data_IF_887320718245
#
_entry.id   IF_887320718245
#
_cell.length_a   1.000
_cell.length_b   1.000
_cell.length_c   1.000
_cell.angle_alpha   90.00
_cell.angle_beta   90.00
_cell.angle_gamma   90.00
#
_symmetry.space_group_name_H-M   'P 1'
#
loop_
_entity.id
_entity.type
_entity.pdbx_description
1 polymer ?
#
# COMPACT_ATOMS: atom_id res chain seq x y z
N UNK A 1 1.00 -5.85 9.98
CA UNK A 1 1.67 -6.09 8.69
C UNK A 1 1.68 -5.22 7.49
N UNK A 2 2.40 -5.54 6.28
CA UNK A 2 2.67 -5.07 5.08
C UNK A 2 2.02 -5.08 4.35
N UNK A 3 0.99 -4.71 3.33
CA UNK A 3 0.39 -5.32 2.27
C UNK A 3 1.01 -4.44 0.98
N UNK A 4 1.43 -5.54 0.02
CA UNK A 4 1.91 -5.24 -1.23
C UNK A 4 0.91 -5.86 -2.09
N UNK A 5 0.66 -5.04 -3.60
CA UNK A 5 -0.36 -5.15 -4.35
C UNK A 5 0.08 -4.47 -6.07
N UNK A 6 -0.30 -5.24 -6.68
CA UNK A 6 0.05 -5.43 -8.00
C UNK A 6 -1.72 -4.67 -8.59
N UNK A 7 -1.73 -3.57 -9.41
CA UNK A 7 -3.17 -4.01 -10.40
C UNK A 7 -2.83 -3.60 -12.18
N UNK A 8 -3.09 -3.00 -13.03
CA UNK A 8 -2.98 -3.06 -14.37
C UNK A 8 -4.32 -1.82 -14.72
N UNK A 9 -3.77 -0.77 -15.10
CA UNK A 9 -4.63 0.50 -15.61
C UNK A 9 -4.80 0.19 -16.96
N UNK A 10 -5.32 0.90 -17.79
CA UNK A 10 -5.79 1.40 -19.14
C UNK A 10 -4.80 2.41 -19.42
N UNK A 11 -3.75 2.64 -20.37
CA UNK A 11 -2.71 3.32 -20.91
C UNK A 11 -3.40 4.55 -21.11
N UNK A 12 -4.27 4.55 -21.92
CA UNK A 12 -5.01 5.81 -21.89
C UNK A 12 -5.52 6.58 -21.33
N UNK A 13 -6.02 6.04 -20.10
CA UNK A 13 -6.48 6.76 -19.14
C UNK A 13 -5.47 7.51 -17.69
N UNK A 14 -4.39 7.29 -17.59
CA UNK A 14 -3.03 6.86 -16.65
C UNK A 14 -2.84 9.08 -16.17
N UNK A 15 -3.30 9.91 -17.04
CA UNK A 15 -3.06 11.17 -16.84
C UNK A 15 -4.49 11.48 -15.82
N UNK A 16 -5.68 10.73 -16.38
CA UNK A 16 -6.62 11.17 -15.48
C UNK A 16 -6.59 10.32 -13.82
N UNK A 17 -6.12 9.41 -13.95
CA UNK A 17 -5.87 8.52 -13.22
C UNK A 17 -5.45 9.26 -11.89
N UNK A 18 -4.01 10.29 -12.55
CA UNK A 18 -2.84 10.48 -11.89
C UNK A 18 -3.46 12.00 -11.42
N UNK A 19 -4.37 12.53 -11.83
CA UNK A 19 -4.90 13.35 -11.17
C UNK A 19 -5.92 13.69 -10.41
N UNK A 20 -6.79 12.43 -10.59
CA UNK A 20 -7.88 12.13 -9.40
C UNK A 20 -7.00 11.78 -7.91
N UNK A 21 -6.37 10.94 -8.14
CA UNK A 21 -4.94 10.88 -6.77
C UNK A 21 -4.53 11.87 -6.23
N UNK A 22 -4.03 13.30 -7.29
CA UNK A 22 -3.95 14.03 -6.82
C UNK A 22 -4.78 14.76 -5.74
N UNK A 23 -5.96 14.66 -5.73
CA UNK A 23 -6.92 15.37 -4.92
C UNK A 23 -8.06 14.28 -4.58
N UNK A 24 -7.67 13.13 -3.51
CA UNK A 24 -8.95 11.84 -3.20
C UNK A 24 -9.33 12.58 -2.05
N UNK A 25 -10.91 12.83 -2.18
CA UNK A 25 -11.65 12.89 -0.81
C UNK A 25 -11.77 12.84 0.15
N UNK A 26 -12.14 14.08 0.81
CA UNK A 26 -11.64 13.68 2.36
C UNK A 26 -12.23 12.50 3.14
N UNK A 27 -13.38 12.34 2.86
CA UNK A 27 -14.58 11.05 3.59
C UNK A 27 -13.86 9.88 2.87
N UNK A 28 -13.24 9.78 1.28
CA UNK A 28 -12.63 8.53 1.49
C UNK A 28 -11.46 8.22 1.84
N UNK A 29 -10.37 9.88 2.25
CA UNK A 29 -9.30 9.13 2.91
C UNK A 29 -9.76 8.84 4.43
N UNK A 30 -10.64 9.62 5.07
CA UNK A 30 -10.82 9.30 6.14
C UNK A 30 -11.68 7.60 6.37
N UNK A 31 -12.04 6.91 5.40
CA UNK A 31 -12.85 5.88 5.76
C UNK A 31 -11.59 4.96 5.45
N UNK A 32 -10.72 5.32 4.53
CA UNK A 32 -9.34 4.48 4.70
C UNK A 32 -8.19 4.39 5.88
N UNK A 33 -8.55 5.53 6.66
CA UNK A 33 -8.07 5.62 8.00
C UNK A 33 -8.75 4.94 9.18
N UNK A 34 -9.59 4.61 9.39
CA UNK A 34 -10.87 4.05 9.70
C UNK A 34 -10.69 2.77 9.91
N UNK A 35 -10.93 2.38 8.73
CA UNK A 35 -10.06 0.70 8.42
C UNK A 35 -9.04 0.01 8.80
N UNK A 36 -7.66 1.43 8.85
CA UNK A 36 -6.86 1.04 9.78
C UNK A 36 -5.47 0.60 8.61
N UNK A 37 -5.94 0.94 7.66
CA UNK A 37 -4.93 1.20 6.72
C UNK A 37 -3.93 2.86 7.21
N UNK A 38 -2.22 2.60 6.64
CA UNK A 38 -1.72 3.64 7.30
C UNK A 38 -0.68 3.44 6.21
N UNK A 39 0.49 4.69 5.97
CA UNK A 39 1.18 4.24 5.51
C UNK A 39 0.80 4.17 3.32
N UNK A 40 -0.44 4.72 3.11
CA UNK A 40 -0.45 4.24 2.17
C UNK A 40 0.25 5.03 0.86
N UNK A 41 0.72 4.66 -0.01
CA UNK A 41 1.39 4.97 -1.24
C UNK A 41 0.71 4.02 -2.43
N UNK A 42 1.21 4.50 -3.54
CA UNK A 42 0.38 4.13 -4.94
C UNK A 42 1.41 4.24 -5.95
N UNK A 43 2.01 3.59 -6.89
CA UNK A 43 3.32 3.64 -7.54
C UNK A 43 2.92 3.36 -9.07
N UNK A 44 3.09 4.43 -10.12
CA UNK A 44 2.37 4.18 -11.49
C UNK A 44 3.36 3.86 -12.34
N UNK A 45 3.63 2.76 -13.00
CA UNK A 45 4.73 2.93 -14.07
C UNK A 45 4.00 3.39 -15.69
N UNK A 46 4.91 3.93 -16.66
CA UNK A 46 4.24 4.34 -17.72
C UNK A 46 2.93 3.21 -19.25
N UNK A 47 3.42 1.88 -18.46
CA UNK A 47 2.63 1.10 -19.20
C UNK A 47 1.42 0.81 -18.36
N UNK A 48 0.84 1.54 -17.57
CA UNK A 48 0.03 1.47 -16.58
C UNK A 48 -0.06 0.02 -15.18
N UNK A 49 1.21 -0.42 -15.32
CA UNK A 49 1.31 -1.08 -14.09
C UNK A 49 1.03 -0.32 -12.72
N UNK A 50 0.30 -0.17 -12.04
CA UNK A 50 -0.07 0.32 -10.56
C UNK A 50 0.58 -0.76 -9.57
N UNK A 51 1.57 -0.25 -8.73
CA UNK A 51 1.75 -0.58 -7.02
C UNK A 51 1.47 0.30 -6.18
N UNK A 52 0.75 -0.84 -5.38
CA UNK A 52 -0.02 -0.14 -4.22
C UNK A 52 0.80 -1.17 -3.06
N UNK A 53 0.77 -0.01 -1.84
CA UNK A 53 1.72 -0.54 -0.42
C UNK A 53 0.76 0.02 0.68
N UNK A 54 0.38 -0.69 1.68
CA UNK A 54 -0.16 0.47 2.84
C UNK A 54 0.36 -0.69 4.12
N UNK A 55 0.27 -0.52 5.21
CA UNK A 55 0.54 -1.05 6.38
C UNK A 55 -0.81 -1.43 7.30
N UNK A 56 -1.17 -2.07 7.88
CA UNK A 56 -2.32 -2.27 8.35
C UNK A 56 -1.93 -3.75 9.71
N UNK A 57 -2.93 -3.31 10.75
CA UNK A 57 -2.60 -4.58 11.74
C UNK A 57 -3.97 -5.86 11.34
N UNK A 58 -4.92 -5.80 10.71
CA UNK A 58 -5.77 -6.70 10.02
C UNK A 58 -6.43 -6.71 8.83
N UNK A 59 -5.79 -7.07 7.65
CA UNK A 59 -5.98 -6.53 6.01
C UNK A 59 -7.04 -7.27 5.92
N UNK A 60 -7.87 -8.52 6.35
CA UNK A 60 -9.12 -8.62 6.03
C UNK A 60 -10.34 -7.86 6.64
N UNK A 61 -10.14 -7.85 8.04
CA UNK A 61 -10.73 -6.64 8.69
C UNK A 61 -10.78 -5.16 8.02
N UNK A 62 -9.80 -4.80 7.33
CA UNK A 62 -10.00 -3.38 6.83
C UNK A 62 -10.60 -3.42 5.46
N UNK A 63 -10.37 -4.67 4.66
CA UNK A 63 -11.22 -4.43 3.52
C UNK A 63 -12.29 -5.18 4.04
N UNK A 64 -12.89 -5.91 4.89
CA UNK A 64 -14.77 -5.56 5.36
C UNK A 64 -14.98 -3.99 5.43
N UNK A 65 -14.37 -3.76 6.54
CA UNK A 65 -14.93 -2.34 6.51
C UNK A 65 -15.04 -1.37 5.46
N UNK A 66 -14.06 -1.50 4.76
CA UNK A 66 -14.25 -0.71 3.44
C UNK A 66 -15.02 -0.87 2.54
N UNK A 67 -15.26 -2.19 2.48
CA UNK A 67 -16.56 -2.65 1.53
C UNK A 67 -17.68 -2.01 1.94
N UNK A 68 -17.95 -2.17 3.49
CA UNK A 68 -19.42 -2.13 4.15
C UNK A 68 -19.49 0.10 4.31
N UNK A 69 -18.34 0.50 3.48
CA UNK A 69 -18.05 1.67 3.98
C UNK A 69 -18.82 2.51 3.11
N UNK A 70 -20.34 3.03 3.30
CA UNK A 70 -20.70 4.56 1.95
C UNK A 70 -19.85 5.07 1.61
N UNK A 71 -18.84 5.56 2.14
CA UNK A 71 -18.11 6.75 2.24
C UNK A 71 -17.57 6.44 0.44
N UNK A 72 -16.93 4.81 0.42
CA UNK A 72 -16.21 4.56 -0.33
C UNK A 72 -16.58 4.52 -1.26
N UNK A 73 -18.30 4.00 -1.99
CA UNK A 73 -18.55 3.83 -2.90
C UNK A 73 -18.71 4.37 -3.86
N UNK A 74 -18.76 5.61 -3.89
CA UNK A 74 -18.54 7.01 -5.08
C UNK A 74 -17.58 7.16 -5.75
N UNK A 75 -17.13 6.92 -5.12
CA UNK A 75 -15.27 7.15 -5.35
C UNK A 75 -14.87 5.83 -6.13
N UNK A 76 -15.37 4.37 -5.44
CA UNK A 76 -14.66 3.26 -6.20
C UNK A 76 -15.31 3.09 -7.82
N UNK A 77 -16.86 3.80 -7.53
CA UNK A 77 -17.63 3.57 -8.79
C UNK A 77 -16.87 4.33 -10.07
N UNK A 78 -16.42 5.80 -9.56
CA UNK A 78 -15.47 6.30 -10.27
C UNK A 78 -14.49 6.05 -10.93
N UNK A 79 -13.78 5.21 -9.98
CA UNK A 79 -12.64 4.82 -10.07
C UNK A 79 -12.36 3.48 -10.86
N UNK A 80 -13.62 2.66 -10.92
CA UNK A 80 -13.35 1.56 -11.54
C UNK A 80 -13.11 1.10 -12.91
N UNK A 81 -13.85 2.68 -13.85
CA UNK A 81 -13.22 2.80 -14.93
C UNK A 81 -11.61 2.45 -15.56
N UNK A 82 -10.62 2.61 -14.33
CA UNK A 82 -9.37 3.07 -14.65
C UNK A 82 -8.73 1.43 -15.09
N UNK A 83 -9.11 0.70 -14.20
CA UNK A 83 -8.36 -0.49 -14.33
C UNK A 83 -8.65 -1.67 -15.75
N UNK A 84 -7.88 -2.55 -15.97
CA UNK A 84 -8.00 -3.31 -17.41
C UNK A 84 -9.17 -4.17 -16.63
N UNK A 85 -10.12 -4.85 -17.13
CA UNK A 85 -10.98 -5.70 -16.76
C UNK A 85 -10.50 -6.05 -15.67
N UNK A 86 -10.88 -6.26 -14.40
CA UNK A 86 -10.85 -7.38 -13.29
C UNK A 86 -12.52 -7.92 -13.50
N UNK A 87 -12.86 -9.15 -13.86
CA UNK A 87 -14.04 -9.63 -13.64
C UNK A 87 -14.68 -9.36 -12.11
N UNK A 88 -14.35 -8.57 -11.25
CA UNK A 88 -14.77 -8.18 -10.16
C UNK A 88 -14.34 -6.77 -9.61
N UNK A 89 -13.80 -6.92 -8.07
CA UNK A 89 -13.28 -5.63 -7.57
C UNK A 89 -11.87 -5.63 -7.46
N UNK A 90 -11.34 -4.48 -8.53
CA UNK A 90 -9.62 -4.64 -8.27
C UNK A 90 -8.70 -4.07 -7.58
N UNK A 91 -9.04 -3.95 -6.20
CA UNK A 91 -8.44 -3.24 -5.21
C UNK A 91 -8.36 -4.83 -4.31
N UNK A 92 -9.15 -5.25 -4.37
CA UNK A 92 -10.12 -6.91 -3.62
C UNK A 92 -9.25 -7.98 -3.97
N UNK A 93 -9.10 -7.97 -5.85
CA UNK A 93 -8.79 -9.26 -6.21
C UNK A 93 -7.34 -9.10 -6.93
N UNK A 94 -7.02 -7.39 -6.67
CA UNK A 94 -5.16 -7.35 -6.78
C UNK A 94 -4.36 -8.66 -6.39
N UNK A 95 -3.42 -9.13 -7.07
CA UNK A 95 -2.58 -10.08 -6.92
C UNK A 95 -1.92 -9.76 -5.58
N UNK A 96 -1.35 -10.14 -4.68
CA UNK A 96 -0.55 -9.62 -3.84
C UNK A 96 0.82 -10.36 -4.15
N UNK A 97 1.79 -9.64 -3.80
CA UNK A 97 3.55 -9.39 -4.13
C UNK A 97 3.62 -9.94 -2.37
N UNK A 98 4.55 -11.37 -2.39
CA UNK A 98 4.63 -11.66 -1.23
C UNK A 98 6.22 -10.88 -0.72
N UNK A 99 6.09 -10.10 0.39
CA UNK A 99 7.62 -9.40 0.85
C UNK A 99 8.47 -10.57 1.11
N UNK A 100 9.78 -10.55 0.42
CA UNK A 100 10.92 -11.32 0.68
C UNK A 100 11.91 -10.50 1.12
N UNK A 101 11.68 -8.99 1.86
CA UNK A 101 12.90 -8.62 2.39
C UNK A 101 11.99 -7.54 3.13
N UNK A 102 12.66 -6.64 4.29
CA UNK A 102 12.19 -5.36 4.86
C UNK A 102 13.19 -5.02 5.90
N UNK A 103 14.19 -4.27 5.35
CA UNK A 103 15.75 -3.64 6.19
C UNK A 103 15.45 -3.31 7.55
N UNK A 104 14.37 -3.20 8.42
CA UNK A 104 13.93 -2.00 9.44
C UNK A 104 13.68 -3.13 10.21
N UNK A 105 12.84 -4.62 9.84
CA UNK A 105 12.76 -5.74 10.77
C UNK A 105 13.72 -6.49 10.85
N UNK A 106 14.79 -6.70 10.11
CA UNK A 106 15.96 -7.77 9.91
C UNK A 106 16.81 -6.91 11.10
N UNK A 107 17.14 -4.76 10.57
CA UNK A 107 18.42 -3.86 11.80
C UNK A 107 17.48 -4.57 13.26
N UNK A 108 15.95 -4.50 13.66
CA UNK A 108 15.60 -4.59 14.37
C UNK A 108 16.38 -6.02 15.57
N UNK A 109 15.66 -6.91 14.80
CA UNK A 109 16.57 -8.09 15.39
C UNK A 109 17.79 -7.90 15.06
N UNK A 110 18.89 -8.09 14.53
CA UNK A 110 20.11 -8.42 14.70
C UNK A 110 20.38 -6.91 15.75
N UNK A 111 20.04 -5.72 16.28
CA UNK A 111 20.41 -5.26 17.29
C UNK A 111 19.36 -5.66 18.56
N UNK A 112 18.83 -6.13 18.53
CA UNK A 112 17.80 -7.23 20.01
C UNK A 112 18.66 -8.08 19.84
N UNK A 113 19.61 -8.97 19.29
CA UNK A 113 21.16 -10.07 19.42
C UNK A 113 22.04 -9.26 19.73
N UNK A 114 22.43 -8.30 19.40
CA UNK A 114 23.87 -8.02 19.48
C UNK A 114 24.30 -7.24 21.19
N UNK A 115 24.91 -7.32 21.88
CA UNK A 115 24.84 -6.71 22.92
C UNK A 115 25.63 -5.26 23.26
N UNK A 116 25.05 -4.27 24.25
CA UNK A 116 25.67 -2.86 24.15
C UNK A 116 27.24 -2.61 24.22
N UNK A 117 27.86 -3.98 24.02
CA UNK A 117 29.53 -3.46 24.25
C UNK A 117 29.89 -3.83 23.33
N UNK A 118 29.73 -4.73 22.29
CA UNK A 118 29.89 -4.91 21.14
C UNK A 118 29.53 -3.97 20.12
N UNK A 119 29.22 -3.12 19.88
CA UNK A 119 29.08 -1.97 19.36
C UNK A 119 29.43 -0.71 19.18
N UNK A 120 30.03 -0.96 19.99
CA UNK A 120 31.16 0.51 20.21
C UNK A 120 32.69 0.29 19.90
N UNK A 121 33.19 -1.01 19.67
CA UNK A 121 34.40 -1.32 18.95
C UNK A 121 34.46 -1.43 17.79
N UNK A 122 33.10 -1.53 17.12
CA UNK A 122 32.87 -1.90 15.56
C UNK A 122 32.99 -0.03 14.84
N UNK A 123 32.82 0.70 15.79
CA UNK A 123 32.80 2.28 15.12
C UNK A 123 33.88 2.64 15.41
N UNK A 124 34.55 2.20 16.71
CA UNK A 124 36.13 2.61 16.69
C UNK A 124 36.71 1.88 15.60
N UNK A 125 36.50 0.79 14.74
CA UNK A 125 37.33 0.27 14.15
C UNK A 125 37.03 0.33 12.50
N UNK A 126 36.08 1.70 12.46
CA UNK A 126 36.08 1.77 10.81
C UNK A 126 36.36 2.83 10.58
N UNK A 127 36.80 3.85 11.49
CA UNK A 127 37.49 5.50 11.61
C UNK A 127 39.09 5.12 11.52
#
# INVERSE_FOLDING_TARGET
MRVCFQMQLRPELLAEYTARHAEVWPEMLEAVEDAGRRNYSLFLRADGLLIGYYETDDDERAQRLLAADPRTADWEEQMSRFFLASDGRPDQEAPRLTEVFHLEDQLARHRASTPRAERKTDRERRS
#
